data_IF_197811121277
#
_entry.id   IF_197811121277
#
_cell.length_a   1.000
_cell.length_b   1.000
_cell.length_c   1.000
_cell.angle_alpha   90.00
_cell.angle_beta   90.00
_cell.angle_gamma   90.00
#
_symmetry.space_group_name_H-M   'P 1'
#
loop_
_entity.id
_entity.type
_entity.pdbx_description
1 polymer ?
#
# COMPACT_ATOMS: atom_id res chain seq x y z
N UNK A 1 3.14 15.55 7.51
CA UNK A 1 2.58 15.16 6.29
C UNK A 1 2.69 13.39 5.84
N UNK A 2 2.38 13.08 7.08
CA UNK A 2 2.75 11.42 7.30
C UNK A 2 0.70 11.67 7.40
N UNK A 3 0.28 12.13 7.74
CA UNK A 3 -1.47 12.06 7.90
C UNK A 3 -2.23 11.84 6.30
N UNK A 4 -1.51 13.03 5.43
CA UNK A 4 -2.12 13.08 3.81
C UNK A 4 -1.91 11.59 3.37
N UNK A 5 -0.41 10.87 3.80
CA UNK A 5 -0.51 9.39 3.19
C UNK A 5 -1.55 8.68 3.22
N UNK A 6 -1.76 8.73 4.84
CA UNK A 6 -2.58 8.15 5.32
C UNK A 6 -4.06 7.88 4.50
N UNK A 7 -4.42 9.24 4.20
CA UNK A 7 -5.80 9.58 4.00
C UNK A 7 -5.80 9.07 2.67
N UNK A 8 -5.16 8.87 1.78
CA UNK A 8 -5.06 8.76 0.18
C UNK A 8 -4.77 7.21 0.36
N UNK A 9 -4.33 6.53 1.64
CA UNK A 9 -4.62 5.26 1.60
C UNK A 9 -5.65 4.58 1.76
N UNK A 10 -6.30 5.39 3.04
CA UNK A 10 -7.59 4.70 3.47
C UNK A 10 -8.85 4.99 2.51
N UNK A 11 -8.62 6.32 1.36
CA UNK A 11 -9.62 6.69 0.63
C UNK A 11 -9.46 5.37 -0.33
N UNK A 12 -8.49 5.04 -0.67
CA UNK A 12 -7.93 4.30 -1.87
C UNK A 12 -8.49 2.51 -1.72
N UNK A 13 -8.07 2.02 -0.62
CA UNK A 13 -8.82 0.94 0.06
C UNK A 13 -10.37 1.29 0.10
N UNK A 14 -11.16 2.28 0.64
CA UNK A 14 -12.38 2.41 0.29
C UNK A 14 -13.33 2.19 -0.97
N UNK A 15 -12.03 3.20 -1.77
CA UNK A 15 -12.63 3.03 -3.56
C UNK A 15 -12.22 1.35 -4.26
N UNK A 16 -11.46 0.59 -3.37
CA UNK A 16 -11.66 -0.99 -3.97
C UNK A 16 -12.77 -1.79 -3.21
N UNK A 17 -13.16 -1.28 -1.86
CA UNK A 17 -14.18 -2.17 -1.21
C UNK A 17 -15.81 -1.53 -2.03
N UNK A 18 -15.64 -0.20 -2.66
CA UNK A 18 -16.87 0.08 -3.76
C UNK A 18 -16.66 -0.30 -4.81
N UNK A 19 -15.70 -1.47 -5.24
CA UNK A 19 -15.31 -1.87 -6.62
C UNK A 19 -15.21 -0.82 -7.53
N UNK A 20 -14.40 0.42 -7.47
CA UNK A 20 -14.23 1.76 -8.03
C UNK A 20 -12.26 1.48 -8.01
N UNK A 21 -11.55 0.74 -9.13
CA UNK A 21 -10.26 0.23 -9.45
C UNK A 21 -9.79 1.86 -9.76
N UNK A 22 -10.25 2.31 -10.90
CA UNK A 22 -10.04 3.41 -11.63
C UNK A 22 -9.35 4.14 -10.71
N UNK A 23 -10.15 4.72 -9.79
CA UNK A 23 -10.28 5.49 -8.53
C UNK A 23 -9.27 5.63 -7.17
N UNK A 24 -8.69 3.99 -6.96
CA UNK A 24 -8.14 3.54 -6.49
C UNK A 24 -6.85 3.48 -6.74
N UNK A 25 -6.34 3.58 -7.86
CA UNK A 25 -5.36 3.58 -8.59
C UNK A 25 -4.58 5.02 -8.24
N UNK A 26 -5.34 6.00 -8.68
CA UNK A 26 -4.98 7.35 -8.29
C UNK A 26 -4.29 7.70 -7.34
N UNK A 27 -5.68 7.09 -6.43
CA UNK A 27 -5.11 7.58 -4.96
C UNK A 27 -3.69 6.90 -4.28
N UNK A 28 -3.74 5.48 -4.78
CA UNK A 28 -2.22 4.74 -4.51
C UNK A 28 -1.05 5.39 -5.12
N UNK A 29 -0.75 5.60 -6.63
CA UNK A 29 -0.24 6.55 -7.07
C UNK A 29 0.51 7.78 -6.20
N UNK A 30 -0.68 8.63 -5.84
CA UNK A 30 -0.75 10.08 -4.69
C UNK A 30 -0.09 9.53 -3.86
N UNK A 31 -0.57 8.37 -3.29
CA UNK A 31 0.31 7.69 -2.30
C UNK A 31 2.01 7.13 -2.05
N UNK A 32 2.01 6.85 -3.23
CA UNK A 32 3.33 6.26 -3.48
C UNK A 32 4.51 7.35 -4.24
N UNK A 33 3.97 8.63 -4.38
CA UNK A 33 4.90 9.67 -5.04
C UNK A 33 5.49 10.25 -3.58
N UNK A 34 4.25 10.65 -2.36
CA UNK A 34 4.72 10.64 -1.62
C UNK A 34 5.24 9.83 -0.73
N UNK A 35 5.07 9.01 -0.63
CA UNK A 35 5.81 7.39 0.24
C UNK A 35 6.86 7.59 -0.09
N UNK A 36 8.46 8.59 0.35
CA UNK A 36 9.55 8.42 -0.28
C UNK A 36 10.22 7.75 1.40
N UNK A 37 11.52 8.28 1.11
CA UNK A 37 12.88 7.50 2.02
C UNK A 37 12.25 7.68 3.80
N UNK A 38 11.28 8.89 3.63
CA UNK A 38 10.96 8.94 5.46
C UNK A 38 9.54 8.29 5.35
N UNK A 39 9.12 7.87 4.85
CA UNK A 39 8.14 6.46 5.66
C UNK A 39 7.99 5.85 6.00
N UNK A 40 7.68 5.78 7.19
CA UNK A 40 7.48 5.34 9.02
C UNK A 40 6.69 3.50 8.10
N UNK A 41 7.31 2.67 8.88
CA UNK A 41 6.83 1.30 8.73
C UNK A 41 5.39 0.75 8.54
N UNK A 42 4.32 1.91 9.86
CA UNK A 42 2.80 1.99 9.63
C UNK A 42 2.73 2.16 8.33
N UNK A 43 3.26 3.04 7.65
CA UNK A 43 2.81 3.40 6.22
C UNK A 43 2.58 2.60 5.50
N UNK A 44 3.48 2.29 5.44
CA UNK A 44 4.28 0.54 4.85
C UNK A 44 3.37 -0.85 4.82
N UNK A 45 3.05 -1.27 5.95
CA UNK A 45 2.04 -2.07 6.60
C UNK A 45 0.66 -1.73 6.30
N UNK A 46 0.21 -0.34 5.75
CA UNK A 46 -0.80 0.43 5.15
C UNK A 46 -1.07 -0.11 3.97
N UNK A 47 0.00 0.23 2.82
CA UNK A 47 -0.28 -0.08 1.47
C UNK A 47 0.14 -1.79 1.14
N UNK A 48 0.30 -2.54 2.54
CA UNK A 48 0.57 -4.14 2.11
C UNK A 48 -0.44 -4.45 2.51
N UNK A 49 -1.53 -3.90 3.16
CA UNK A 49 -3.04 -4.25 3.50
C UNK A 49 -3.91 -3.84 2.15
N UNK A 50 -3.46 -3.18 1.83
CA UNK A 50 -4.23 -2.56 0.21
C UNK A 50 -4.02 -3.16 -1.04
N UNK A 51 -2.88 -3.49 -0.65
CA UNK A 51 -2.16 -4.64 -1.70
C UNK A 51 -2.50 -5.69 -1.72
N UNK A 52 -2.60 -6.44 -0.67
CA UNK A 52 -3.95 -7.40 -0.67
C UNK A 52 -5.22 -7.82 -1.04
N UNK A 53 -6.07 -6.02 -0.75
CA UNK A 53 -7.06 -5.98 -1.17
C UNK A 53 -6.93 -5.65 -2.91
N UNK A 54 -5.80 -5.20 -3.64
CA UNK A 54 -5.86 -5.65 -4.83
C UNK A 54 -5.48 -7.08 -5.66
N UNK A 55 -5.39 -7.87 -4.27
CA UNK A 55 -5.29 -9.21 -5.24
C UNK A 55 -6.20 -9.84 -5.90
N UNK A 56 -7.54 -9.78 -5.94
CA UNK A 56 -8.69 -9.70 -6.09
C UNK A 56 -9.04 -9.51 -7.67
N UNK A 57 -8.13 -8.06 -7.37
CA UNK A 57 -8.48 -7.13 -8.92
C UNK A 57 -7.15 -7.50 -9.73
N UNK A 58 -6.37 -8.73 -9.62
CA UNK A 58 -5.20 -8.91 -10.05
C UNK A 58 -5.45 -9.41 -11.81
N UNK A 59 -7.17 -10.04 -12.20
CA UNK A 59 -7.44 -9.88 -13.65
C UNK A 59 -7.16 -8.67 -14.37
N UNK A 60 -7.59 -7.26 -13.74
CA UNK A 60 -7.40 -6.31 -14.52
C UNK A 60 -6.08 -5.71 -14.59
N UNK A 61 -6.21 -5.15 -16.03
CA UNK A 61 -4.67 -4.52 -15.95
C UNK A 61 -3.71 -3.40 -15.52
N UNK A 62 -4.77 -2.78 -15.32
CA UNK A 62 -4.61 -1.39 -14.68
C UNK A 62 -4.12 -2.25 -13.08
N UNK A 63 -4.49 -2.47 -12.75
CA UNK A 63 -4.23 -2.59 -11.18
C UNK A 63 -3.16 -3.97 -11.39
N UNK A 64 -2.48 -5.06 -12.09
CA UNK A 64 -1.39 -5.92 -12.62
C UNK A 64 -0.80 -4.55 -12.69
N UNK A 65 -0.59 -3.61 -13.47
CA UNK A 65 0.29 -2.25 -13.15
C UNK A 65 0.56 -1.25 -12.18
N UNK A 66 -0.51 -1.31 -11.47
CA UNK A 66 -0.11 -0.65 -9.83
C UNK A 66 0.52 -1.37 -9.24
N UNK A 67 0.39 -2.78 -8.63
CA UNK A 67 0.98 -4.18 -8.03
C UNK A 67 2.08 -3.53 -8.03
N UNK A 68 2.74 -3.77 -9.50
CA UNK A 68 4.34 -3.74 -9.94
C UNK A 68 5.20 -2.50 -9.38
N UNK A 69 4.29 -1.46 -9.59
CA UNK A 69 4.65 -0.21 -8.89
C UNK A 69 4.89 -0.11 -8.13
N UNK A 70 3.67 -0.41 -6.92
CA UNK A 70 4.01 -0.98 -5.43
C UNK A 70 5.20 -1.73 -5.53
N UNK A 71 5.32 -2.94 -5.68
CA UNK A 71 6.34 -3.69 -5.38
C UNK A 71 8.01 -2.86 -6.11
N UNK A 72 7.65 -2.50 -7.26
CA UNK A 72 9.39 -1.82 -6.92
C UNK A 72 9.59 -0.23 -6.37
N UNK A 73 8.37 -0.08 -5.46
CA UNK A 73 8.68 0.95 -4.61
C UNK A 73 8.99 0.56 -3.16
N UNK A 74 8.34 -0.78 -3.29
CA UNK A 74 8.34 -1.54 -1.62
C UNK A 74 10.32 -1.80 -1.22
N UNK A 75 10.88 -1.18 -0.50
CA UNK A 75 12.15 -1.52 -0.56
C UNK A 75 12.29 -3.21 -0.07
N UNK A 76 13.01 -3.85 -1.09
CA UNK A 76 13.31 -5.43 -1.13
C UNK A 76 13.45 -5.97 0.47
N UNK A 77 12.49 -7.42 0.99
CA UNK A 77 12.08 -7.13 2.28
C UNK A 77 11.38 -6.38 3.20
N UNK A 78 10.32 -6.35 2.85
CA UNK A 78 9.27 -5.52 3.27
C UNK A 78 7.85 -6.78 2.94
N UNK A 79 8.13 -7.14 1.98
CA UNK A 79 6.97 -8.04 1.69
C UNK A 79 7.05 -9.54 2.30
N UNK A 80 8.13 -9.85 3.13
CA UNK A 80 7.67 -10.56 4.16
C UNK A 80 7.28 -10.68 5.12
N UNK A 81 6.43 -11.31 5.70
CA UNK A 81 5.61 -11.44 6.44
C UNK A 81 6.47 -11.56 8.29
N UNK A 82 6.60 -10.28 8.67
CA UNK A 82 7.60 -10.52 10.34
C UNK A 82 7.15 -11.96 10.83
N UNK A 83 7.30 -12.80 10.80
CA UNK A 83 6.89 -14.12 12.11
C UNK A 83 7.94 -13.75 12.88
N UNK A 84 7.11 -13.08 13.91
CA UNK A 84 8.06 -13.67 15.24
C UNK A 84 8.93 -12.44 15.65
N UNK A 85 9.17 -11.58 16.22
CA UNK A 85 10.47 -10.69 17.26
C UNK A 85 9.49 -10.33 17.90
N UNK A 86 9.53 -10.74 19.82
CA UNK A 86 8.97 -10.65 20.14
C UNK A 86 9.70 -9.43 21.24
N UNK A 87 9.25 -9.14 22.23
CA UNK A 87 9.75 -8.69 23.59
C UNK A 87 11.07 -8.08 23.90
N UNK A 88 11.50 -7.31 24.08
CA UNK A 88 11.40 -6.51 25.69
C UNK A 88 11.80 -5.09 25.87
N UNK A 89 11.03 -4.51 27.26
CA UNK A 89 11.76 -3.28 27.56
C UNK A 89 11.99 -3.62 28.74
N UNK A 90 12.96 -3.04 29.25
CA UNK A 90 13.64 -3.45 30.49
C UNK A 90 13.94 -2.08 30.84
#
# INVERSE_FOLDING_TARGET
QRSQIFDWLSLASACFIADDPEQADRYARLALVSMGANSSHRTWDRLREMYRLTAEYSGYPKIHELREEIQLALPKGSLRPKRGGGTTQA
#
